data_IF_983036349693
#
_entry.id   IF_983036349693
#
_cell.length_a   1.000
_cell.length_b   1.000
_cell.length_c   1.000
_cell.angle_alpha   90.00
_cell.angle_beta   90.00
_cell.angle_gamma   90.00
#
_symmetry.space_group_name_H-M   'P 1'
#
loop_
_entity.id
_entity.type
_entity.pdbx_description
1 polymer ?
#
# COMPACT_ATOMS: atom_id res chain seq x y z
N UNK A 1 0.37 -18.75 -25.88
CA UNK A 1 0.42 -17.30 -26.22
C UNK A 1 0.30 -16.25 -25.07
N UNK A 2 1.32 -16.30 -24.52
CA UNK A 2 1.24 -15.24 -23.31
C UNK A 2 0.55 -13.92 -23.41
N UNK A 3 -0.59 -13.76 -23.05
CA UNK A 3 -1.33 -12.38 -23.04
C UNK A 3 -0.39 -11.24 -22.53
N UNK A 4 0.33 -10.60 -23.06
CA UNK A 4 0.82 -9.24 -22.48
C UNK A 4 -0.26 -8.63 -21.78
N UNK A 5 -0.15 -8.44 -20.59
CA UNK A 5 -0.80 -7.60 -19.83
C UNK A 5 -0.54 -5.99 -19.79
N UNK A 6 -1.77 -5.43 -20.67
CA UNK A 6 -1.47 -4.35 -20.80
C UNK A 6 -0.72 -3.19 -19.48
N UNK A 7 0.40 -2.50 -19.50
CA UNK A 7 0.72 -2.01 -18.51
C UNK A 7 -0.64 -1.14 -18.00
N UNK A 8 -0.73 -0.81 -16.51
CA UNK A 8 -1.53 0.23 -16.29
C UNK A 8 -1.53 1.54 -16.80
N UNK A 9 -2.29 2.59 -17.24
CA UNK A 9 -1.98 3.43 -17.98
C UNK A 9 -0.77 4.33 -17.47
N UNK A 10 -1.03 5.91 -17.54
CA UNK A 10 -0.22 6.83 -17.11
C UNK A 10 -0.65 7.25 -15.44
N UNK A 11 -0.18 8.13 -15.35
CA UNK A 11 -0.04 8.94 -13.86
C UNK A 11 -1.74 9.46 -13.69
N UNK A 12 -2.65 9.80 -14.62
CA UNK A 12 -4.20 9.63 -14.59
C UNK A 12 -4.69 8.52 -14.48
N UNK A 13 -4.34 7.02 -14.84
CA UNK A 13 -5.11 6.17 -14.63
C UNK A 13 -4.75 6.05 -12.72
N UNK A 14 -3.81 5.84 -11.97
CA UNK A 14 -3.44 5.81 -11.05
C UNK A 14 -4.25 7.34 -9.86
N UNK A 15 -4.31 8.11 -10.77
CA UNK A 15 -5.33 9.40 -9.95
C UNK A 15 -6.70 8.75 -9.90
N UNK A 16 -6.91 8.39 -11.32
CA UNK A 16 -8.37 7.70 -11.68
C UNK A 16 -8.80 6.30 -10.49
N UNK A 17 -7.79 5.97 -10.66
CA UNK A 17 -7.91 4.28 -9.28
C UNK A 17 -8.06 4.76 -8.35
N UNK A 18 -7.47 5.48 -7.33
CA UNK A 18 -7.06 6.36 -6.21
C UNK A 18 -8.34 7.46 -5.86
N UNK A 19 -8.93 7.75 -6.88
CA UNK A 19 -10.44 9.13 -6.96
C UNK A 19 -11.11 7.96 -6.48
N UNK A 20 -12.13 8.71 -5.51
CA UNK A 20 -13.41 8.06 -5.20
C UNK A 20 -14.46 9.36 -5.40
N UNK A 21 -15.71 8.94 -5.74
CA UNK A 21 -16.53 9.81 -5.76
C UNK A 21 -17.53 9.48 -4.86
N UNK A 22 -17.93 10.84 -4.32
CA UNK A 22 -19.04 11.06 -3.20
C UNK A 22 -20.20 10.32 -3.61
N UNK A 23 -21.34 9.53 -3.07
CA UNK A 23 -22.29 9.18 -3.44
C UNK A 23 -23.63 9.45 -2.56
N UNK A 24 -23.18 9.82 -1.15
CA UNK A 24 -23.65 9.86 -0.29
C UNK A 24 -23.11 10.65 0.75
N UNK A 25 -23.31 11.29 2.37
CA UNK A 25 -23.00 11.68 3.28
C UNK A 25 -21.73 11.58 3.72
N UNK A 26 -21.54 10.37 3.69
CA UNK A 26 -20.47 9.50 4.54
C UNK A 26 -20.11 8.01 3.76
N UNK A 27 -20.42 8.64 2.18
CA UNK A 27 -20.86 7.58 1.32
C UNK A 27 -20.09 8.26 0.17
N UNK A 28 -19.03 6.74 -0.47
CA UNK A 28 -17.89 7.24 -1.62
C UNK A 28 -18.22 5.94 -2.34
N UNK A 29 -17.85 5.95 -3.52
CA UNK A 29 -17.64 4.79 -4.42
C UNK A 29 -16.51 5.04 -5.27
N UNK A 30 -15.71 3.85 -5.40
CA UNK A 30 -14.35 3.86 -6.58
C UNK A 30 -14.92 3.29 -8.08
N UNK A 31 -13.84 3.62 -8.21
CA UNK A 31 -14.06 2.86 -9.81
C UNK A 31 -13.49 1.87 -10.08
N UNK A 32 -14.12 0.94 -10.75
CA UNK A 32 -13.49 -0.70 -11.35
C UNK A 32 -11.99 -0.38 -12.00
N UNK A 33 -11.10 -1.45 -11.97
CA UNK A 33 -10.01 -1.44 -12.79
C UNK A 33 -9.64 -2.62 -12.02
N UNK A 34 -8.85 -3.24 -13.98
CA UNK A 34 -7.98 -4.54 -13.26
C UNK A 34 -6.49 -4.24 -14.30
N UNK A 35 -5.40 -4.56 -12.91
CA UNK A 35 -4.04 -4.59 -13.98
C UNK A 35 -3.68 -5.90 -14.97
N UNK A 36 -4.79 -6.54 -15.11
CA UNK A 36 -4.83 -7.72 -16.24
C UNK A 36 -3.80 -8.70 -15.50
N UNK A 37 -3.13 -8.47 -14.10
CA UNK A 37 -2.46 -9.67 -13.53
C UNK A 37 -3.18 -10.44 -12.65
N UNK A 38 -4.32 -9.74 -12.02
CA UNK A 38 -4.88 -9.94 -10.48
C UNK A 38 -6.40 -9.38 -10.37
N UNK A 39 -7.32 -10.39 -10.60
CA UNK A 39 -8.71 -10.01 -10.69
C UNK A 39 -8.78 -9.25 -9.06
N UNK A 40 -7.81 -9.40 -8.34
CA UNK A 40 -8.33 -8.92 -6.50
C UNK A 40 -7.65 -7.55 -6.50
N UNK A 41 -8.06 -6.65 -6.01
CA UNK A 41 -7.94 -5.13 -5.38
C UNK A 41 -6.75 -5.28 -4.49
N UNK A 42 -5.90 -5.15 -4.38
CA UNK A 42 -4.77 -4.53 -3.46
C UNK A 42 -5.17 -4.45 -2.02
N UNK A 43 -4.57 -4.89 -1.23
CA UNK A 43 -5.55 -4.04 0.59
C UNK A 43 -5.27 -2.70 0.28
N UNK A 44 -3.47 -2.19 0.09
CA UNK A 44 -3.12 -1.20 0.28
C UNK A 44 -3.79 0.29 -0.66
N UNK A 45 -4.50 -0.32 -1.55
CA UNK A 45 -4.84 0.56 -2.32
C UNK A 45 -6.57 0.54 -1.64
N UNK A 46 -7.27 -0.11 -0.91
CA UNK A 46 -8.46 -0.34 -0.42
C UNK A 46 -8.09 1.00 1.27
N UNK A 47 -6.77 0.94 1.36
CA UNK A 47 -6.36 1.95 2.73
C UNK A 47 -6.36 3.38 1.80
N UNK A 48 -5.50 3.71 1.00
CA UNK A 48 -5.46 4.60 0.08
C UNK A 48 -6.37 5.25 0.09
N UNK A 49 -7.49 4.56 -0.72
CA UNK A 49 -8.71 5.02 -1.15
C UNK A 49 -9.94 5.82 -0.17
N UNK A 50 -9.54 4.63 1.18
CA UNK A 50 -10.48 5.00 2.42
C UNK A 50 -9.64 6.44 2.64
N UNK A 51 -8.20 6.67 2.92
CA UNK A 51 -8.06 8.00 3.27
C UNK A 51 -8.22 8.98 2.43
N UNK A 52 -8.37 9.02 0.90
CA UNK A 52 -9.01 9.68 0.60
C UNK A 52 -10.19 9.94 0.46
N UNK A 53 -10.97 8.90 0.81
CA UNK A 53 -12.61 8.94 0.97
C UNK A 53 -12.70 10.16 2.26
N UNK A 54 -11.65 9.53 3.20
CA UNK A 54 -12.59 10.08 4.81
C UNK A 54 -11.65 11.94 4.25
N UNK A 55 -10.03 12.14 4.18
CA UNK A 55 -9.87 13.15 3.27
C UNK A 55 -10.70 14.40 3.04
N UNK A 56 -11.83 13.85 1.95
CA UNK A 56 -12.99 14.48 1.56
C UNK A 56 -14.00 14.84 2.18
N UNK A 57 -14.23 13.85 2.97
CA UNK A 57 -14.90 13.94 4.57
C UNK A 57 -14.95 15.65 5.49
N UNK A 58 -13.17 15.13 5.98
CA UNK A 58 -12.98 16.40 6.77
C UNK A 58 -12.15 17.66 6.15
N UNK A 59 -12.34 18.18 5.16
CA UNK A 59 -11.72 19.36 4.56
C UNK A 59 -11.43 20.04 5.14
N UNK A 60 -9.88 20.43 5.23
CA UNK A 60 -8.95 20.96 5.46
C UNK A 60 -8.01 20.36 7.13
N UNK A 61 -8.52 19.52 6.87
CA UNK A 61 -7.93 18.58 8.02
C UNK A 61 -6.81 17.58 6.91
N UNK A 62 -6.07 17.22 7.91
CA UNK A 62 -4.37 15.82 7.14
C UNK A 62 -5.00 14.64 7.60
N UNK A 63 -4.94 13.59 7.10
CA UNK A 63 -4.66 12.50 7.68
C UNK A 63 -3.44 12.27 8.36
N UNK A 64 -3.90 11.49 9.81
CA UNK A 64 -2.93 11.02 11.27
C UNK A 64 -2.39 9.96 11.21
N UNK A 65 -3.80 8.96 11.16
CA UNK A 65 -3.49 7.56 11.16
C UNK A 65 -4.24 7.28 10.32
N UNK A 66 -4.24 5.77 10.06
CA UNK A 66 -5.23 4.61 9.63
C UNK A 66 -4.87 3.13 9.85
N UNK A 67 -5.54 2.78 10.43
CA UNK A 67 -5.77 1.02 10.53
C UNK A 67 -6.75 0.30 9.89
N UNK A 68 -6.55 -0.33 8.91
CA UNK A 68 -7.60 -1.42 8.24
C UNK A 68 -6.92 -2.88 8.33
N UNK A 69 -7.92 -3.73 8.46
CA UNK A 69 -8.07 -5.19 8.72
C UNK A 69 -8.20 -5.64 7.20
N UNK A 70 -7.74 -6.44 5.92
CA UNK A 70 -8.45 -7.25 5.49
C UNK A 70 -8.96 -8.41 5.48
N UNK A 71 -10.28 -8.61 4.82
CA UNK A 71 -11.36 -9.63 5.38
C UNK A 71 -11.14 -10.44 4.30
N UNK A 72 -11.51 -10.39 2.86
CA UNK A 72 -11.34 -10.90 2.24
C UNK A 72 -11.05 -10.19 0.71
N UNK A 73 -10.80 -10.75 -0.37
CA UNK A 73 -9.91 -10.31 -1.71
C UNK A 73 -11.67 -9.29 -2.17
N UNK A 74 -10.89 -8.35 -2.75
CA UNK A 74 -12.12 -7.29 -3.37
C UNK A 74 -11.79 -7.87 -5.07
N UNK A 75 -12.92 -8.46 -5.83
CA UNK A 75 -12.73 -8.54 -7.79
C UNK A 75 -12.57 -6.80 -8.04
N UNK A 76 -11.62 -6.71 -8.97
CA UNK A 76 -10.84 -5.56 -8.96
C UNK A 76 -11.75 -4.90 -10.69
N UNK A 77 -12.95 -6.01 -11.21
CA UNK A 77 -13.21 -5.95 -12.22
C UNK A 77 -14.90 -5.77 -11.26
N UNK A 78 -15.46 -4.85 -10.61
CA UNK A 78 -16.21 -4.36 -9.57
C UNK A 78 -15.73 -2.91 -8.54
N UNK A 79 -17.03 -2.24 -8.67
CA UNK A 79 -16.18 -0.94 -7.64
C UNK A 79 -16.35 -1.28 -6.58
N UNK A 80 -15.37 -0.57 -5.53
CA UNK A 80 -15.77 -0.54 -4.29
C UNK A 80 -16.81 0.38 -3.73
N UNK A 81 -17.11 0.02 -2.36
CA UNK A 81 -17.93 0.97 -1.82
C UNK A 81 -17.12 1.59 0.00
N UNK A 82 -16.76 2.32 -0.06
CA UNK A 82 -16.45 3.03 1.04
C UNK A 82 -17.73 3.82 2.12
N UNK A 83 -17.92 3.00 3.09
CA UNK A 83 -19.33 3.84 4.12
C UNK A 83 -18.11 4.05 5.44
N UNK A 84 -18.09 5.63 5.15
CA UNK A 84 -17.51 6.41 6.89
C UNK A 84 -18.49 6.33 7.76
N UNK A 85 -18.09 6.36 9.52
CA UNK A 85 -18.59 5.90 10.13
C UNK A 85 -17.84 7.49 11.24
N UNK A 86 -18.85 8.62 11.57
CA UNK A 86 -18.30 9.54 12.21
C UNK A 86 -18.39 9.20 14.19
N UNK A 87 -16.73 8.64 14.55
CA UNK A 87 -17.08 8.23 15.63
C UNK A 87 -16.68 9.30 16.65
N UNK A 88 -16.07 10.07 16.03
CA UNK A 88 -15.74 11.15 17.35
C UNK A 88 -15.12 12.30 16.22
N UNK A 89 -15.80 13.67 16.18
CA UNK A 89 -15.85 15.45 15.55
C UNK A 89 -15.35 16.55 16.74
N UNK A 90 -14.10 16.92 17.05
CA UNK A 90 -14.03 17.75 17.83
C UNK A 90 -13.42 19.50 17.35
N UNK A 91 -12.86 19.90 18.24
CA UNK A 91 -12.17 21.42 17.24
C UNK A 91 -10.80 20.23 16.76
N UNK A 92 -9.59 19.64 17.06
CA UNK A 92 -8.72 19.39 16.76
C UNK A 92 -9.34 18.17 16.26
N UNK A 93 -9.63 17.40 16.28
CA UNK A 93 -9.45 15.85 15.97
C UNK A 93 -10.91 15.15 15.54
N UNK A 94 -10.94 14.18 14.69
CA UNK A 94 -11.99 14.30 13.74
C UNK A 94 -11.45 12.28 13.60
N UNK A 95 -12.28 11.23 14.40
CA UNK A 95 -12.11 9.62 14.01
C UNK A 95 -13.01 9.32 13.42
N UNK A 96 -12.80 8.65 12.57
CA UNK A 96 -13.53 8.08 11.57
C UNK A 96 -13.51 6.48 11.48
N UNK A 97 -14.43 5.61 11.19
CA UNK A 97 -14.83 3.99 10.90
C UNK A 97 -14.79 3.98 9.48
N UNK A 98 -14.45 3.01 8.65
CA UNK A 98 -14.39 2.73 7.59
C UNK A 98 -14.76 1.23 7.66
N UNK A 99 -15.92 1.67 6.28
CA UNK A 99 -15.99 -0.67 6.19
C UNK A 99 -15.76 -0.12 4.53
N UNK A 100 -14.96 -1.28 3.91
CA UNK A 100 -14.79 -1.49 2.09
C UNK A 100 -16.08 -2.66 2.00
N UNK A 101 -16.94 -2.01 0.78
CA UNK A 101 -18.13 -3.09 0.86
C UNK A 101 -17.60 -3.74 -0.82
N UNK A 102 -18.23 -4.71 -0.98
CA UNK A 102 -18.24 -5.09 -2.87
C UNK A 102 -19.45 -5.89 -2.60
N UNK A 103 -20.51 -5.67 -3.48
CA UNK A 103 -22.21 -6.23 -3.49
C UNK A 103 -22.54 -6.59 -2.25
N UNK A 104 -22.10 -5.73 -1.39
CA UNK A 104 -23.11 -5.80 0.03
C UNK A 104 -22.55 -6.35 1.15
N UNK A 105 -20.83 -7.27 0.87
CA UNK A 105 -20.03 -7.96 1.68
C UNK A 105 -18.80 -7.03 2.15
N UNK A 106 -18.66 -7.07 3.27
CA UNK A 106 -17.31 -6.53 3.87
C UNK A 106 -15.97 -6.92 3.20
N UNK A 107 -15.02 -6.43 2.56
CA UNK A 107 -13.51 -6.87 2.27
C UNK A 107 -12.70 -6.07 2.94
N UNK A 108 -12.72 -5.07 3.20
CA UNK A 108 -12.10 -4.76 4.46
C UNK A 108 -12.82 -3.26 5.63
N UNK A 109 -12.07 -3.32 6.99
CA UNK A 109 -12.43 -2.69 7.61
C UNK A 109 -11.64 -2.11 8.57
N UNK A 110 -11.61 -0.03 9.14
CA UNK A 110 -10.48 0.01 9.14
C UNK A 110 -11.13 1.40 10.30
N UNK A 111 -10.00 2.21 11.23
CA UNK A 111 -10.21 3.48 11.27
C UNK A 111 -9.07 4.38 11.29
N UNK A 112 -9.72 5.53 11.09
CA UNK A 112 -8.82 6.92 10.63
C UNK A 112 -8.79 8.32 11.52
N UNK A 113 -7.64 8.62 12.39
CA UNK A 113 -7.62 9.49 12.70
C UNK A 113 -7.12 11.17 11.85
N UNK A 114 -8.55 11.82 11.68
CA UNK A 114 -7.51 13.82 11.02
C UNK A 114 -7.43 14.22 12.00
N UNK A 115 -6.39 14.96 12.00
CA UNK A 115 -6.53 16.93 12.78
C UNK A 115 -6.27 17.95 11.78
N UNK A 116 -6.65 18.89 12.68
CA UNK A 116 -5.74 20.24 12.04
C UNK A 116 -4.30 20.72 12.72
N UNK A 117 -3.69 20.89 11.72
CA UNK A 117 -2.05 20.87 11.48
C UNK A 117 -1.78 22.30 12.87
N UNK A 118 -0.91 21.77 13.56
CA UNK A 118 -0.84 22.69 14.86
C UNK A 118 1.01 22.91 14.38
N UNK A 119 1.52 23.93 15.43
CA UNK A 119 2.76 24.17 15.57
C UNK A 119 3.84 22.81 15.84
N UNK A 120 4.64 23.01 15.85
CA UNK A 120 5.47 22.03 16.57
C UNK A 120 6.05 22.42 18.39
N UNK A 121 6.07 22.22 18.89
CA UNK A 121 6.15 22.04 20.68
C UNK A 121 7.49 20.70 20.66
N UNK A 122 7.98 20.28 20.08
CA UNK A 122 8.76 19.10 19.94
C UNK A 122 9.30 18.63 18.67
N UNK A 123 10.08 18.18 17.94
CA UNK A 123 10.49 18.04 17.24
C UNK A 123 11.28 16.86 16.94
N UNK A 124 11.58 15.74 16.15
CA UNK A 124 12.59 14.72 16.20
C UNK A 124 11.59 13.49 14.82
N UNK A 125 12.71 12.81 14.31
CA UNK A 125 12.41 11.75 13.67
C UNK A 125 13.86 10.41 13.91
N UNK A 126 12.78 9.47 13.30
CA UNK A 126 14.27 8.07 13.17
C UNK A 126 14.70 8.67 11.83
N UNK A 127 16.05 9.13 11.77
CA UNK A 127 16.73 9.04 10.62
C UNK A 127 16.83 8.15 8.72
N UNK A 128 16.82 8.67 8.12
CA UNK A 128 16.63 7.67 6.79
C UNK A 128 17.89 6.28 7.10
N UNK A 129 17.43 5.18 6.29
CA UNK A 129 18.69 4.88 6.42
C UNK A 129 19.71 5.51 4.93
N UNK A 130 21.17 5.37 4.86
CA UNK A 130 22.24 5.89 4.35
C UNK A 130 22.24 4.46 3.10
N UNK A 131 21.51 5.12 1.86
CA UNK A 131 21.47 4.37 1.10
C UNK A 131 21.85 4.95 -0.49
N UNK A 132 21.88 4.34 -1.91
CA UNK A 132 22.23 5.13 -3.13
C UNK A 132 20.86 5.52 -3.15
N UNK A 133 21.04 7.25 -3.77
CA UNK A 133 20.10 7.86 -4.62
C UNK A 133 19.59 6.83 -5.62
N UNK A 134 17.87 7.59 -5.70
CA UNK A 134 16.95 7.32 -6.57
C UNK A 134 17.84 7.24 -8.09
N UNK A 135 18.68 8.28 -8.48
CA UNK A 135 18.97 8.32 -9.76
C UNK A 135 20.56 7.02 -9.94
N UNK A 136 20.88 6.39 -8.80
CA UNK A 136 21.96 5.61 -8.94
C UNK A 136 20.82 4.11 -8.49
N UNK A 137 20.01 4.15 -8.81
CA UNK A 137 19.23 2.81 -8.28
C UNK A 137 18.78 2.46 -9.43
N UNK A 138 18.45 0.60 -10.08
CA UNK A 138 18.18 0.14 -11.44
C UNK A 138 16.49 0.76 -11.12
N UNK A 139 15.83 1.00 -12.38
CA UNK A 139 14.80 1.33 -12.56
C UNK A 139 13.79 0.25 -11.80
N UNK A 140 12.58 0.05 -11.56
CA UNK A 140 11.90 -1.44 -11.35
C UNK A 140 10.28 -1.34 -12.09
N UNK A 141 9.47 -1.92 -13.00
CA UNK A 141 8.69 -2.21 -13.35
C UNK A 141 7.96 -3.00 -12.59
N UNK A 142 6.99 -1.99 -11.98
CA UNK A 142 5.89 -3.57 -11.16
C UNK A 142 4.36 -3.33 -11.95
N UNK A 143 4.67 -3.04 -13.28
CA UNK A 143 3.37 -3.33 -14.73
C UNK A 143 2.13 -2.24 -13.69
N UNK A 144 2.44 -1.31 -12.93
CA UNK A 144 1.28 -0.31 -12.43
C UNK A 144 2.12 0.85 -13.23
N UNK A 145 1.78 1.57 -14.27
CA UNK A 145 1.98 3.31 -14.47
C UNK A 145 1.82 4.43 -14.25
N UNK A 146 2.08 5.48 -13.93
CA UNK A 146 2.07 6.82 -13.02
C UNK A 146 3.23 6.66 -12.44
N UNK A 147 4.17 6.05 -11.90
CA UNK A 147 5.01 6.02 -10.46
C UNK A 147 6.01 5.57 -11.52
N UNK A 148 7.27 5.60 -10.81
CA UNK A 148 8.24 5.71 -10.76
C UNK A 148 9.30 4.81 -9.85
N UNK A 149 9.39 3.54 -9.66
CA UNK A 149 10.09 2.99 -8.51
C UNK A 149 11.54 2.54 -9.00
N UNK A 150 12.59 2.62 -7.90
CA UNK A 150 13.63 2.22 -8.08
C UNK A 150 14.38 1.18 -6.95
N UNK A 151 14.38 0.14 -7.15
CA UNK A 151 15.16 -0.67 -5.48
C UNK A 151 16.34 -0.75 -5.70
N UNK A 152 16.78 -0.52 -4.40
CA UNK A 152 18.21 -0.07 -3.73
C UNK A 152 18.63 -1.93 -3.98
N UNK A 153 19.75 -1.86 -4.72
CA UNK A 153 20.47 -3.35 -4.82
C UNK A 153 19.61 -4.60 -5.18
N UNK A 154 18.64 -4.00 -6.14
CA UNK A 154 17.97 -4.87 -6.72
C UNK A 154 17.36 -6.08 -5.74
N UNK A 155 16.77 -5.82 -4.79
CA UNK A 155 16.50 -6.63 -3.40
C UNK A 155 15.39 -6.95 -3.95
N UNK A 156 14.54 -6.44 -4.82
CA UNK A 156 12.79 -7.15 -4.98
C UNK A 156 12.98 -8.05 -6.46
N UNK A 157 13.09 -9.16 -6.42
CA UNK A 157 13.30 -9.75 -8.13
C UNK A 157 12.45 -10.89 -8.19
N UNK A 158 11.84 -11.30 -9.14
CA UNK A 158 11.00 -12.49 -9.66
C UNK A 158 12.02 -13.37 -10.04
N UNK A 159 13.56 -13.27 -9.66
CA UNK A 159 14.47 -14.62 -10.00
C UNK A 159 14.00 -15.51 -9.43
N UNK A 160 13.43 -16.73 -9.90
CA UNK A 160 13.79 -18.03 -8.81
C UNK A 160 15.33 -17.93 -7.71
N UNK A 161 16.09 -18.11 -8.67
CA UNK A 161 17.25 -18.51 -8.35
C UNK A 161 17.99 -17.13 -7.61
N UNK A 162 17.08 -15.44 -7.21
CA UNK A 162 17.92 -14.66 -6.62
C UNK A 162 18.37 -14.66 -5.48
N UNK A 163 19.72 -14.00 -5.03
CA UNK A 163 20.73 -14.40 -3.69
C UNK A 163 19.39 -13.89 -2.86
N UNK A 164 19.86 -15.19 -1.83
CA UNK A 164 19.09 -14.78 -0.37
C UNK A 164 19.70 -13.26 0.07
N UNK A 165 19.17 -12.61 0.96
CA UNK A 165 19.48 -11.40 1.42
C UNK A 165 18.74 -10.80 2.76
N UNK A 166 19.29 -9.72 3.51
CA UNK A 166 18.54 -9.16 4.92
C UNK A 166 17.36 -9.32 4.75
N UNK A 167 16.71 -9.45 5.64
CA UNK A 167 14.90 -9.53 5.75
C UNK A 167 14.06 -7.72 5.45
N UNK A 168 15.53 -7.24 4.35
CA UNK A 168 14.98 -6.02 4.15
C UNK A 168 14.84 -5.29 2.77
N UNK A 169 14.19 -4.33 2.00
CA UNK A 169 13.97 -4.26 1.41
C UNK A 169 13.94 -2.75 1.22
N UNK A 170 15.17 -1.48 0.32
CA UNK A 170 14.47 -0.22 0.14
C UNK A 170 14.06 0.05 -0.59
N UNK A 171 13.45 0.95 -0.95
CA UNK A 171 12.45 1.35 -2.63
C UNK A 171 12.67 3.05 -2.23
N UNK A 172 12.88 3.66 -3.79
CA UNK A 172 12.45 4.84 -4.00
C UNK A 172 11.13 4.67 -5.21
N UNK A 173 10.69 5.76 -4.45
CA UNK A 173 9.08 6.07 -5.21
C UNK A 173 8.51 7.22 -5.38
N UNK A 174 8.32 7.66 -6.66
CA UNK A 174 7.45 8.89 -6.88
C UNK A 174 6.88 8.59 -8.13
N UNK A 175 4.99 9.49 -7.66
CA UNK A 175 4.06 9.32 -8.84
C UNK A 175 4.21 10.48 -9.57
N UNK A 176 3.92 10.63 -10.57
CA UNK A 176 3.87 11.39 -11.94
C UNK A 176 2.58 12.18 -11.72
N UNK A 177 2.78 13.04 -12.12
CA UNK A 177 1.51 14.60 -12.81
C UNK A 177 0.13 14.59 -11.82
N UNK A 178 0.75 14.91 -10.34
CA UNK A 178 -0.07 14.75 -9.70
C UNK A 178 -1.11 16.18 -9.28
N UNK A 179 -2.15 16.41 -9.25
CA UNK A 179 -2.66 17.61 -8.69
C UNK A 179 -2.65 17.83 -7.40
N UNK A 180 -2.65 19.45 -6.96
CA UNK A 180 -2.08 19.45 -5.71
C UNK A 180 -3.50 19.14 -4.97
N UNK A 181 -3.75 18.04 -4.60
CA UNK A 181 -4.93 16.96 -3.52
C UNK A 181 -4.49 16.68 -2.44
N UNK A 182 -4.15 16.88 -1.71
CA UNK A 182 -3.44 16.85 0.09
C UNK A 182 -4.32 15.04 0.21
N UNK A 183 -5.43 15.10 0.39
CA UNK A 183 -5.72 13.63 0.38
C UNK A 183 -5.86 12.78 -0.74
N UNK A 184 -5.15 13.12 -2.15
CA UNK A 184 -4.58 11.91 -2.87
C UNK A 184 -3.36 11.76 -2.83
N UNK A 185 -2.34 12.52 -2.40
CA UNK A 185 -0.82 12.38 -1.88
C UNK A 185 -0.93 11.74 -0.70
N UNK A 186 -1.83 12.23 -0.03
CA UNK A 186 -1.93 10.90 1.22
C UNK A 186 -2.25 9.25 1.29
N UNK A 187 -3.35 9.64 0.17
CA UNK A 187 -3.77 8.04 -0.15
C UNK A 187 -2.67 7.33 -0.85
N UNK A 188 -2.04 7.94 -2.52
CA UNK A 188 -0.91 7.60 -2.82
C UNK A 188 0.27 6.82 -2.22
N UNK A 189 1.15 7.68 -1.14
CA UNK A 189 1.55 6.89 0.15
C UNK A 189 1.10 5.82 0.63
N UNK A 190 -0.37 5.78 1.10
CA UNK A 190 -1.27 4.65 1.23
C UNK A 190 -0.78 3.61 0.07
N UNK A 191 -1.03 3.66 -0.46
CA UNK A 191 -1.46 2.31 -1.71
C UNK A 191 0.37 1.83 -2.14
N UNK A 192 1.26 2.11 -1.97
CA UNK A 192 2.48 1.73 -1.72
C UNK A 192 2.57 0.64 -0.51
N UNK A 193 2.18 1.25 0.19
CA UNK A 193 2.68 0.20 2.07
C UNK A 193 2.56 -1.05 1.70
N UNK A 194 1.75 -1.36 0.94
CA UNK A 194 1.12 -2.88 0.73
C UNK A 194 2.30 -3.83 0.14
N UNK A 195 3.36 -2.68 -1.03
CA UNK A 195 3.85 -3.47 -1.77
C UNK A 195 5.49 -3.97 -0.96
N UNK A 196 6.04 -4.82 -1.02
CA UNK A 196 7.62 -5.70 -0.45
C UNK A 196 7.64 -6.00 0.78
N UNK A 197 6.63 -5.42 1.67
CA UNK A 197 6.88 -5.75 2.95
C UNK A 197 7.05 -7.85 3.17
N UNK A 198 6.34 -8.37 2.25
CA UNK A 198 6.07 -9.93 2.24
C UNK A 198 7.25 -10.48 1.49
N UNK A 199 7.95 -9.78 0.18
CA UNK A 199 8.90 -10.45 -0.34
C UNK A 199 10.23 -9.76 0.64
N UNK A 200 10.06 -8.84 1.35
CA UNK A 200 11.29 -8.66 2.34
C UNK A 200 11.02 -9.98 3.68
N UNK A 201 10.26 -10.22 4.03
CA UNK A 201 10.04 -11.41 4.78
C UNK A 201 10.95 -12.71 3.99
N UNK A 202 10.63 -12.88 2.99
CA UNK A 202 11.31 -14.06 2.17
C UNK A 202 12.32 -13.95 1.78
N UNK A 203 12.92 -13.20 1.35
CA UNK A 203 14.37 -12.45 0.98
C UNK A 203 15.15 -13.30 1.89
N UNK A 204 15.05 -13.74 3.34
CA UNK A 204 16.18 -14.72 4.28
C UNK A 204 16.29 -16.54 3.55
N UNK A 205 15.70 -16.63 2.60
CA UNK A 205 14.87 -18.16 2.72
C UNK A 205 15.24 -18.73 1.30
N UNK A 206 16.01 -19.52 1.31
CA UNK A 206 16.59 -20.53 -0.37
C UNK A 206 15.54 -20.66 -0.77
N UNK A 207 15.46 -20.44 -2.23
CA UNK A 207 14.41 -21.03 -2.96
C UNK A 207 12.75 -20.53 -2.49
N UNK A 208 12.20 -19.51 -1.90
CA UNK A 208 11.30 -19.19 -1.53
C UNK A 208 11.44 -17.53 -1.03
N UNK A 209 11.02 -17.38 -2.50
CA UNK A 209 11.36 -15.36 -2.76
C UNK A 209 9.97 -14.98 -3.55
N UNK A 210 10.25 -13.71 -3.86
CA UNK A 210 8.82 -13.24 -4.82
C UNK A 210 8.32 -14.05 -5.75
N UNK A 211 9.21 -14.98 -6.24
CA UNK A 211 8.98 -14.98 -7.66
C UNK A 211 8.09 -16.38 -7.02
N UNK A 212 7.76 -17.32 -6.18
CA UNK A 212 7.17 -18.09 -5.70
C UNK A 212 6.10 -17.80 -5.42
N UNK A 213 6.02 -16.43 -4.98
CA UNK A 213 4.76 -15.52 -4.20
C UNK A 213 3.55 -16.17 -5.77
N UNK A 214 2.52 -16.31 -5.38
CA UNK A 214 0.84 -16.25 -5.58
C UNK A 214 1.20 -17.47 -6.74
N UNK A 215 2.54 -18.78 -6.46
CA UNK A 215 2.59 -19.27 -7.52
C UNK A 215 3.05 -20.83 -6.90
N UNK A 216 3.90 -21.24 -6.08
CA UNK A 216 3.98 -22.00 -4.80
C UNK A 216 3.46 -22.02 -3.54
N UNK A 217 3.77 -20.48 -2.97
CA UNK A 217 3.06 -20.36 -1.86
C UNK A 217 1.58 -18.90 -2.01
N UNK A 218 0.79 -19.22 -1.26
CA UNK A 218 -0.20 -18.54 -0.96
C UNK A 218 0.18 -17.24 0.01
N UNK A 219 0.67 -16.15 -0.33
CA UNK A 219 0.75 -14.99 0.25
C UNK A 219 -0.53 -13.79 0.52
N UNK A 220 -0.56 -13.07 1.24
CA UNK A 220 -1.81 -12.01 0.74
C UNK A 220 -1.16 -11.12 2.71
N UNK A 221 -1.68 -9.72 2.63
CA UNK A 221 -1.74 -9.09 3.55
C UNK A 221 -3.38 -8.88 4.28
N UNK A 222 -2.80 -8.90 5.65
CA UNK A 222 -4.31 -8.98 6.80
C UNK A 222 -4.64 -8.13 7.31
N UNK A 223 -3.42 -7.13 7.70
CA UNK A 223 -3.62 -5.68 8.04
C UNK A 223 -2.65 -5.00 7.89
N UNK A 224 -2.39 -3.47 7.70
CA UNK A 224 -1.66 -2.42 7.29
C UNK A 224 -1.84 -1.47 8.80
N UNK A 225 -1.08 -1.15 9.36
CA UNK A 225 -1.73 0.03 10.39
C UNK A 225 -0.20 1.30 9.77
N UNK A 226 -1.17 2.51 9.70
CA UNK A 226 -0.03 3.52 9.04
C UNK A 226 -0.04 4.67 10.09
N UNK A 227 1.08 5.32 10.19
CA UNK A 227 1.12 6.68 10.90
C UNK A 227 1.33 7.83 10.27
N UNK A 228 0.86 9.04 9.93
CA UNK A 228 1.34 10.09 8.87
C UNK A 228 2.21 11.42 9.68
N UNK A 229 3.31 11.60 9.74
CA UNK A 229 3.84 12.58 10.62
C UNK A 229 3.75 13.90 9.79
N UNK A 230 3.62 13.91 8.48
CA UNK A 230 3.66 15.10 7.82
C UNK A 230 3.20 15.32 6.94
N UNK A 231 2.94 16.82 6.10
CA UNK A 231 2.16 16.36 4.90
C UNK A 231 2.81 15.84 3.86
N UNK A 232 2.58 14.81 3.18
CA UNK A 232 3.05 14.34 2.14
C UNK A 232 2.88 14.62 0.45
N UNK A 233 4.07 15.09 -0.24
CA UNK A 233 4.28 14.80 -1.68
C UNK A 233 4.89 14.12 -2.20
N UNK A 234 3.45 13.34 -3.07
CA UNK A 234 3.83 11.95 -3.26
C UNK A 234 4.34 12.05 -5.03
N UNK A 235 4.30 13.24 -5.32
CA UNK A 235 5.28 13.58 -6.65
C UNK A 235 6.46 13.86 -6.45
N UNK A 236 7.04 13.61 -5.38
CA UNK A 236 8.63 13.67 -4.89
C UNK A 236 9.07 12.37 -4.58
N UNK A 237 10.71 12.11 -4.80
CA UNK A 237 10.84 10.91 -4.22
C UNK A 237 10.68 10.58 -2.73
N UNK A 238 10.39 9.55 -2.41
CA UNK A 238 9.87 8.63 -1.07
C UNK A 238 11.16 7.48 -1.26
N UNK A 239 11.73 7.44 0.40
CA UNK A 239 12.33 6.16 0.29
C UNK A 239 11.48 5.10 1.03
N UNK A 240 10.75 3.98 0.92
CA UNK A 240 10.12 3.33 1.43
C UNK A 240 11.14 2.24 2.30
N UNK A 241 11.67 2.01 3.54
CA UNK A 241 12.01 0.99 4.16
C UNK A 241 11.21 0.13 4.66
N UNK A 242 11.65 -1.27 4.15
CA UNK A 242 10.42 -2.54 4.95
C UNK A 242 11.49 -2.94 5.33
N UNK A 243 11.82 -3.40 6.90
CA UNK A 243 12.21 -4.59 7.41
C UNK A 243 11.04 -5.19 7.88
N UNK A 244 11.34 -6.50 7.72
CA UNK A 244 10.23 -7.84 8.07
C UNK A 244 10.85 -8.20 10.01
N UNK A 245 10.41 -8.00 10.56
CA UNK A 245 10.70 -8.34 11.94
C UNK A 245 10.68 -9.87 12.41
N UNK A 246 9.36 -10.35 11.84
CA UNK A 246 9.21 -11.85 12.28
C UNK A 246 8.65 -12.49 10.79
N UNK A 247 9.12 -13.65 10.62
CA UNK A 247 8.32 -14.68 9.88
C UNK A 247 7.98 -15.88 10.69
N UNK A 248 6.78 -16.53 11.15
CA UNK A 248 6.34 -17.34 12.17
C UNK A 248 5.05 -18.02 11.86
N UNK A 249 4.87 -19.05 11.96
CA UNK A 249 3.58 -19.85 11.89
C UNK A 249 2.74 -19.57 10.95
N UNK A 250 3.48 -19.07 9.63
CA UNK A 250 2.58 -18.46 8.23
C UNK A 250 2.30 -17.35 8.20
N UNK A 251 2.47 -16.58 9.10
CA UNK A 251 2.62 -14.74 9.21
C UNK A 251 3.50 -14.40 9.04
N UNK A 252 4.15 -12.71 8.35
CA UNK A 252 5.25 -12.06 8.40
C UNK A 252 4.31 -10.82 9.29
N UNK A 253 5.56 -10.29 9.72
CA UNK A 253 5.89 -8.95 10.61
C UNK A 253 6.38 -7.96 9.61
N UNK A 254 6.30 -6.46 9.26
CA UNK A 254 7.02 -5.80 8.91
C UNK A 254 6.80 -4.66 9.74
N UNK A 255 8.00 -4.30 10.33
CA UNK A 255 7.94 -2.10 10.71
C UNK A 255 8.54 -1.47 9.44
N UNK A 256 7.72 -0.65 9.07
CA UNK A 256 8.34 0.07 8.32
C UNK A 256 8.71 1.59 8.10
N UNK A 257 8.97 2.47 7.14
CA UNK A 257 9.22 3.83 7.14
C UNK A 257 9.56 4.36 6.23
N UNK A 258 8.48 5.63 5.96
CA UNK A 258 8.77 6.48 4.34
C UNK A 258 9.64 7.37 4.95
N UNK A 259 10.38 8.36 4.30
CA UNK A 259 11.13 9.41 4.20
C UNK A 259 11.33 10.23 2.96
N UNK A 260 11.40 11.42 2.94
CA UNK A 260 11.27 12.06 2.14
C UNK A 260 12.93 12.36 1.51
N UNK A 261 13.46 12.99 0.25
CA UNK A 261 14.72 13.12 -0.20
C UNK A 261 15.78 13.80 0.41
N UNK A 262 15.23 14.46 1.36
CA UNK A 262 16.00 14.84 2.43
C UNK A 262 16.57 14.46 4.00
N UNK A 263 15.49 13.13 3.64
CA UNK A 263 15.79 12.26 5.08
C UNK A 263 14.71 12.32 6.45
N UNK A 264 14.10 13.60 5.88
CA UNK A 264 13.07 13.40 6.82
C UNK A 264 11.83 12.43 6.70
N UNK A 265 11.58 12.13 8.08
CA UNK A 265 10.76 10.98 8.27
C UNK A 265 8.93 11.37 7.87
N UNK A 266 8.49 10.90 6.89
CA UNK A 266 7.23 11.19 6.18
C UNK A 266 6.08 10.21 7.32
N UNK A 267 6.33 9.20 7.14
CA UNK A 267 5.36 8.38 7.83
C UNK A 267 5.84 7.09 8.44
N UNK A 268 5.03 6.11 9.09
CA UNK A 268 5.65 5.02 9.57
C UNK A 268 4.37 4.09 9.62
N UNK A 269 4.87 2.99 8.96
CA UNK A 269 3.62 1.64 9.09
C UNK A 269 3.86 0.06 9.03
N UNK A 270 3.34 -0.33 9.54
CA UNK A 270 3.37 -1.98 10.04
C UNK A 270 2.71 -2.93 9.25
N UNK A 271 3.09 -3.71 8.56
CA UNK A 271 2.41 -4.87 8.06
C UNK A 271 2.19 -5.89 8.39
N UNK A 272 1.12 -6.81 8.87
CA UNK A 272 0.73 -8.19 9.04
C UNK A 272 0.25 -8.88 7.73
N UNK A 273 1.08 -9.92 7.07
CA UNK A 273 1.24 -10.63 6.47
C UNK A 273 0.85 -12.13 6.43
N UNK A 274 0.23 -12.74 5.36
CA UNK A 274 0.74 -14.21 5.45
C UNK A 274 1.54 -14.55 4.25
N UNK A 275 2.01 -16.20 4.78
CA UNK A 275 3.06 -17.08 3.92
C UNK A 275 2.54 -17.91 3.98
N UNK A 276 1.83 -18.96 3.62
CA UNK A 276 1.31 -20.24 3.15
C UNK A 276 1.60 -21.49 2.04
N UNK A 277 1.57 -22.75 2.46
CA UNK A 277 1.45 -23.20 1.42
C UNK A 277 0.01 -23.81 0.92
N UNK A 278 -0.23 -23.74 -0.78
CA UNK A 278 -1.83 -24.18 -0.82
C UNK A 278 -1.93 -24.98 -0.72
N UNK A 279 -3.08 -25.24 -0.36
CA UNK A 279 -3.89 -26.36 0.40
C UNK A 279 -3.65 -27.98 -0.15
N UNK A 280 -3.86 -27.87 -1.58
CA UNK A 280 -3.20 -28.43 -3.12
C UNK A 280 -2.34 -27.72 -3.74
N UNK A 281 -1.09 -28.77 -3.90
CA UNK A 281 -0.54 -28.34 -4.81
C UNK A 281 -0.55 -28.93 -6.22
N UNK A 282 -1.41 -28.88 -6.53
CA UNK A 282 -2.46 -28.90 -8.06
C UNK A 282 -3.11 -27.98 -8.25
N UNK A 283 -3.59 -26.99 -6.78
CA UNK A 283 -4.15 -25.73 -7.25
C UNK A 283 -2.91 -24.70 -7.81
N UNK A 284 -1.97 -24.90 -7.30
CA UNK A 284 -0.72 -24.26 -7.37
C UNK A 284 -0.28 -23.60 -8.75
N UNK A 285 -0.99 -24.25 -9.65
CA UNK A 285 -0.62 -23.56 -10.94
C UNK A 285 -1.35 -23.00 -12.08
N UNK A 286 -2.90 -23.05 -11.44
CA UNK A 286 -3.74 -22.23 -12.55
C UNK A 286 -5.09 -21.42 -12.19
N UNK A 287 -5.02 -21.66 -10.34
CA UNK A 287 -6.30 -21.01 -9.71
C UNK A 287 -5.97 -19.77 -9.25
N UNK A 288 -6.18 -18.92 -9.71
CA UNK A 288 -6.37 -17.25 -8.76
C UNK A 288 -6.66 -17.70 -7.24
N UNK A 289 -5.66 -17.39 -6.19
CA UNK A 289 -6.47 -17.39 -4.88
C UNK A 289 -7.32 -16.32 -4.68
N UNK A 290 -8.70 -16.57 -4.03
CA UNK A 290 -9.78 -15.54 -4.07
C UNK A 290 -9.19 -16.19 -2.35
N UNK A 291 -8.83 -14.52 -1.51
CA UNK A 291 -8.69 -14.66 -0.33
C UNK A 291 -9.64 -14.02 0.28
#
# INVERSE_FOLDING_TARGET
MAVTAEPWGDAADLVAMMDVRRVGELSFDSVAHTDGRRPVVEGSQMLGQAIVAAGRHTPGRRAVSATMLFLRGADATLPLRFELELLSSGRTFTGLGVEVLQDGRRCASGVLLHDVTAPDVVHHGVAAPVVPGPDDCPPYDMAVTGRDVRVVDGAYDDDPDAPVGPPLIDAWVRFRELPDDPPLHAGLLAQFTGHMSIAAALRPHEGVGQAQAHRSISTGINAIALSMHRDVRADEWMLYHHLSTSATGGMTHSECRVHDASGELLASFTVDGMVRPFADAGRARDERTDL
#
